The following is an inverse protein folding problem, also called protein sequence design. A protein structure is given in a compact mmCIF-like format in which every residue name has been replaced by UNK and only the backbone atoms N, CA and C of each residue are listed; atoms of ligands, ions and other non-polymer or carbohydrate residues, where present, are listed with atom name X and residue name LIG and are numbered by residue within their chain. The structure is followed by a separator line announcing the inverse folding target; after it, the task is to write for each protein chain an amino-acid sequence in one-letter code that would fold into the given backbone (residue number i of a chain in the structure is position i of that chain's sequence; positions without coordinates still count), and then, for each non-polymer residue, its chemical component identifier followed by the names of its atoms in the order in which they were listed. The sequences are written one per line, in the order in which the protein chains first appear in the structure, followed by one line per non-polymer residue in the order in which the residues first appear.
data_IF_852613305624
#
_entry.id   IF_852613305624
#
_cell.length_a   1.000
_cell.length_b   1.000
_cell.length_c   1.000
_cell.angle_alpha   90.00
_cell.angle_beta   90.00
_cell.angle_gamma   90.00
#
_symmetry.space_group_name_H-M   'P 1'
#
loop_
_entity.id
_entity.type
_entity.pdbx_description
1 polymer ?
#
# COMPACT_ATOMS: atom_id res chain seq x y z
N UNK A 1 -20.63 -11.46 -22.01
CA UNK A 1 -21.29 -11.59 -20.45
C UNK A 1 -20.05 -10.44 -20.08
N UNK A 2 -21.17 -8.99 -20.02
CA UNK A 2 -21.24 -7.88 -19.54
C UNK A 2 -20.85 -8.42 -17.57
N UNK A 3 -19.30 -8.38 -17.12
CA UNK A 3 -18.69 -8.53 -15.41
C UNK A 3 -18.88 -7.26 -15.21
N UNK A 4 -19.59 -7.29 -14.73
CA UNK A 4 -20.41 -5.82 -13.65
C UNK A 4 -18.97 -5.21 -13.31
N UNK A 5 -18.68 -4.36 -14.09
CA UNK A 5 -17.20 -3.38 -13.62
C UNK A 5 -17.35 -2.51 -12.54
N UNK A 6 -18.03 -2.35 -11.52
CA UNK A 6 -17.91 -1.74 -10.55
C UNK A 6 -17.81 -2.57 -8.96
N UNK A 7 -17.64 -4.13 -9.68
CA UNK A 7 -17.59 -5.47 -8.34
C UNK A 7 -16.45 -5.69 -8.56
N UNK A 8 -15.77 -5.72 -10.21
CA UNK A 8 -14.35 -6.22 -10.30
C UNK A 8 -12.84 -4.91 -9.39
N UNK A 9 -13.31 -3.81 -9.82
CA UNK A 9 -12.70 -2.31 -8.55
C UNK A 9 -12.71 -2.62 -7.61
N UNK A 10 -14.34 -2.86 -7.11
CA UNK A 10 -13.87 -3.58 -5.78
C UNK A 10 -13.37 -4.36 -4.92
N UNK A 11 -12.83 -5.36 -5.78
CA UNK A 11 -11.88 -6.82 -5.41
C UNK A 11 -11.02 -6.46 -5.74
N UNK A 12 -10.41 -5.46 -6.61
CA UNK A 12 -9.27 -5.20 -6.91
C UNK A 12 -8.13 -4.00 -5.79
N UNK A 13 -9.36 -2.94 -5.33
CA UNK A 13 -9.00 -2.02 -4.32
C UNK A 13 -8.82 -3.00 -3.21
N UNK A 14 -9.52 -3.77 -2.67
CA UNK A 14 -9.25 -4.78 -1.93
C UNK A 14 -8.06 -5.60 -1.96
N UNK A 15 -7.64 -6.30 -2.45
CA UNK A 15 -6.23 -6.89 -3.02
C UNK A 15 -5.38 -5.66 -2.81
N UNK A 16 -5.81 -4.85 -3.42
CA UNK A 16 -3.97 -4.25 -3.51
C UNK A 16 -4.35 -3.19 -1.94
N UNK A 17 -5.28 -2.74 -1.32
CA UNK A 17 -4.89 -2.56 0.02
C UNK A 17 -4.34 -3.53 1.00
N UNK A 18 -4.75 -5.06 0.55
CA UNK A 18 -4.45 -6.35 1.53
C UNK A 18 -2.64 -6.39 0.97
N UNK A 19 -2.14 -6.65 -0.01
CA UNK A 19 -1.01 -6.17 -0.30
C UNK A 19 0.04 -5.00 0.24
N UNK A 20 -0.52 -4.03 0.10
CA UNK A 20 0.29 -3.21 0.80
C UNK A 20 -0.15 -3.36 2.32
N UNK A 21 -0.87 -3.63 2.34
CA UNK A 21 -0.59 -3.88 4.30
C UNK A 21 0.24 -4.71 5.13
N UNK A 22 0.49 -5.79 3.85
CA UNK A 22 1.47 -6.71 3.83
C UNK A 22 3.00 -6.31 3.64
N UNK A 23 3.11 -5.27 2.51
CA UNK A 23 3.99 -4.35 2.70
C UNK A 23 4.59 -3.88 3.80
N UNK A 24 3.71 -2.84 4.37
CA UNK A 24 3.75 -2.14 5.37
C UNK A 24 4.44 -2.96 6.52
N UNK A 25 4.02 -3.87 6.72
CA UNK A 25 4.49 -4.86 8.28
C UNK A 25 5.52 -5.40 7.73
N UNK A 26 6.15 -5.87 6.59
CA UNK A 26 6.83 -6.31 6.33
C UNK A 26 8.43 -5.19 6.57
N UNK A 27 7.76 -4.13 6.25
CA UNK A 27 8.76 -2.70 6.19
C UNK A 27 9.03 -2.47 7.76
N UNK A 28 7.98 -2.38 8.40
CA UNK A 28 8.09 -1.96 10.09
C UNK A 28 8.62 -3.10 10.82
N UNK A 29 8.71 -4.49 10.78
CA UNK A 29 9.38 -5.85 10.99
C UNK A 29 10.77 -5.42 10.70
N UNK A 30 11.70 -4.62 8.71
CA UNK A 30 12.76 -4.83 8.65
C UNK A 30 13.83 -3.74 9.60
N UNK A 31 12.75 -2.57 9.75
CA UNK A 31 13.06 -1.58 10.39
C UNK A 31 13.69 -1.46 12.01
N UNK A 32 12.72 -2.45 12.52
CA UNK A 32 12.62 -3.08 13.57
C UNK A 32 13.89 -3.72 14.07
N UNK A 33 14.30 -4.67 12.96
CA UNK A 33 15.41 -5.32 13.14
C UNK A 33 16.80 -4.42 12.62
N UNK A 34 16.21 -4.01 11.84
CA UNK A 34 17.72 -3.19 11.41
C UNK A 34 18.05 -1.84 12.65
N UNK A 35 17.18 -1.49 13.63
CA UNK A 35 17.36 -0.62 14.54
C UNK A 35 18.15 -1.31 15.63
N UNK A 36 17.43 -3.10 15.70
CA UNK A 36 18.46 -3.82 16.94
C UNK A 36 19.92 -4.15 16.79
N UNK A 37 20.32 -4.50 15.22
CA UNK A 37 21.60 -4.43 14.51
C UNK A 37 22.25 -3.06 14.62
N UNK A 38 21.67 -1.69 14.66
CA UNK A 38 22.54 -0.48 14.51
C UNK A 38 22.65 -0.21 12.92
N UNK A 39 22.06 -1.11 11.66
CA UNK A 39 22.09 -1.15 10.72
C UNK A 39 21.46 -0.12 9.96
N UNK A 40 21.39 1.34 9.77
CA UNK A 40 21.01 2.60 9.69
C UNK A 40 20.86 2.80 8.28
N UNK A 41 21.61 1.82 7.48
CA UNK A 41 21.14 1.73 5.70
C UNK A 41 19.65 1.39 5.89
N UNK A 42 19.91 0.21 6.12
CA UNK A 42 18.69 -1.13 6.28
C UNK A 42 17.44 -0.43 6.81
N UNK A 43 17.61 0.28 7.40
CA UNK A 43 16.42 1.64 9.01
C UNK A 43 16.32 2.31 7.68
N UNK A 44 16.62 3.27 7.35
CA UNK A 44 16.38 4.40 6.07
C UNK A 44 15.96 3.80 5.57
N UNK A 45 16.11 2.54 4.33
CA UNK A 45 15.62 1.97 3.22
C UNK A 45 13.93 1.68 3.71
N UNK A 46 14.15 0.71 4.86
CA UNK A 46 12.62 0.20 5.38
C UNK A 46 11.87 1.41 5.79
N UNK A 47 12.26 2.92 6.40
CA UNK A 47 11.63 4.04 6.12
C UNK A 47 10.98 4.46 4.94
N UNK A 48 11.99 4.42 3.70
CA UNK A 48 11.39 4.72 2.64
C UNK A 48 10.10 3.74 2.07
N UNK A 49 10.05 2.47 2.27
CA UNK A 49 9.34 1.87 1.83
C UNK A 49 7.81 1.84 2.89
N UNK A 50 8.04 2.03 3.77
CA UNK A 50 6.80 3.01 4.52
C UNK A 50 6.31 4.17 3.88
N UNK A 51 6.91 4.85 3.61
CA UNK A 51 6.91 5.86 2.93
C UNK A 51 6.28 5.99 1.79
N UNK A 52 6.68 5.04 0.92
CA UNK A 52 5.96 4.36 -0.09
C UNK A 52 4.40 3.77 -0.01
N UNK A 53 4.54 3.02 0.50
CA UNK A 53 3.52 2.35 0.86
C UNK A 53 1.98 3.66 1.17
N UNK A 54 2.51 4.64 2.14
CA UNK A 54 1.29 5.23 2.00
C UNK A 54 0.85 6.41 0.98
N UNK A 55 1.78 6.39 0.53
CA UNK A 55 1.53 7.46 -1.40
C UNK A 55 1.08 6.44 -2.01
N UNK A 56 1.14 4.92 -1.94
CA UNK A 56 0.22 4.29 -2.88
C UNK A 56 -0.99 4.35 -2.13
N UNK A 57 -1.07 4.24 -1.25
CA UNK A 57 -2.95 4.24 -0.68
C UNK A 57 -2.98 5.56 -0.71
N UNK A 58 -2.78 6.56 -1.01
CA UNK A 58 -3.00 7.89 -1.27
C UNK A 58 -3.75 7.88 -2.52
N UNK A 59 -2.49 7.23 -3.64
CA UNK A 59 -2.98 7.17 -4.75
C UNK A 59 -3.67 6.03 -5.51
N UNK A 60 -4.61 4.92 -4.27
CA UNK A 60 -5.33 3.90 -4.59
C UNK A 60 -6.44 4.73 -3.72
N UNK A 61 -6.53 5.65 -3.20
CA UNK A 61 -8.00 6.05 -2.40
C UNK A 61 -8.64 7.30 -3.76
N UNK A 62 -7.07 8.26 -4.03
CA UNK A 62 -7.97 9.19 -5.18
C UNK A 62 -7.82 8.25 -6.37
N UNK A 63 -8.05 7.46 -7.26
CA UNK A 63 -8.39 6.83 -8.39
C UNK A 63 -10.04 5.84 -7.67
N UNK A 64 -10.23 5.53 -6.19
CA UNK A 64 -11.10 5.17 -5.86
C UNK A 64 -12.38 5.95 -6.22
N UNK A 65 -11.92 7.52 -5.60
CA UNK A 65 -12.52 8.74 -5.48
C UNK A 65 -13.53 9.06 -6.55
N UNK A 66 -12.39 9.56 -8.04
CA UNK A 66 -12.52 9.44 -9.28
C UNK A 66 -13.71 8.56 -9.99
N UNK A 67 -13.33 7.36 -9.90
CA UNK A 67 -14.68 6.12 -9.77
C UNK A 67 -15.91 5.89 -9.67
N UNK A 68 -16.22 7.12 -8.77
CA UNK A 68 -17.70 7.06 -7.68
C UNK A 68 -18.33 8.24 -8.02
N UNK A 69 -17.28 9.26 -8.47
CA UNK A 69 -18.00 10.36 -8.51
C UNK A 69 -19.00 10.53 -10.25
N UNK A 70 -20.65 10.27 -10.53
CA UNK A 70 -20.89 9.92 -11.48
C UNK A 70 -20.75 12.13 -11.50
N UNK A 71 -20.44 12.05 -13.11
CA UNK A 71 -20.61 13.52 -14.02
C UNK A 71 -21.99 13.97 -13.70
#
# INVERSE_FOLDING_TARGET
MSVDEPTDFRRLFHDLRNHLGVILSNAELLKDRAEKAGDEKVRSRAVQIEEGVFKALATANEIRSNLKTPE
#
